data_IF_348437663336
#
_entry.id   IF_348437663336
#
_cell.length_a   1.000
_cell.length_b   1.000
_cell.length_c   1.000
_cell.angle_alpha   90.00
_cell.angle_beta   90.00
_cell.angle_gamma   90.00
#
_symmetry.space_group_name_H-M   'P 1'
#
loop_
_entity.id
_entity.type
_entity.pdbx_description
1 polymer ?
#
# COMPACT_ATOMS: atom_id res chain seq x y z
N UNK A 1 -4.14 5.93 -9.49
CA UNK A 1 -3.00 5.40 -8.85
C UNK A 1 -3.22 6.03 -7.55
N UNK A 2 -2.67 4.72 -6.54
CA UNK A 2 -3.20 5.01 -5.58
C UNK A 2 -1.61 4.94 -4.40
N UNK A 3 -1.21 5.98 -3.38
CA UNK A 3 -0.10 6.05 -2.68
C UNK A 3 -0.95 5.25 -1.17
N UNK A 4 -0.18 4.05 -0.71
CA UNK A 4 -0.49 3.73 0.40
C UNK A 4 0.73 3.98 0.86
N UNK A 5 0.48 4.19 2.27
CA UNK A 5 2.24 4.12 3.34
C UNK A 5 1.81 3.38 3.70
N UNK A 6 3.04 2.33 4.25
CA UNK A 6 2.93 1.45 4.73
C UNK A 6 3.56 1.96 6.14
N UNK A 7 3.06 1.96 6.99
CA UNK A 7 3.50 2.59 8.81
C UNK A 7 3.68 1.34 9.57
N UNK A 8 4.39 0.20 9.08
CA UNK A 8 4.74 -1.16 9.69
C UNK A 8 3.20 -1.39 10.57
N UNK A 9 2.44 -1.30 9.83
CA UNK A 9 1.05 -2.10 10.48
C UNK A 9 0.95 -3.18 9.45
N UNK A 10 0.57 -4.38 9.67
CA UNK A 10 0.64 -5.92 8.88
C UNK A 10 -1.11 -5.38 8.24
N UNK A 11 -1.79 -4.41 8.24
CA UNK A 11 -2.58 -3.96 7.59
C UNK A 11 -2.34 -3.31 6.27
N UNK A 12 -1.53 -2.87 6.09
CA UNK A 12 -0.80 -2.21 4.93
C UNK A 12 -0.64 -3.46 3.71
N UNK A 13 -0.17 -4.63 3.88
CA UNK A 13 0.00 -5.58 3.21
C UNK A 13 -1.20 -5.70 2.69
N UNK A 14 -2.24 -6.07 3.75
CA UNK A 14 -3.29 -6.25 2.96
C UNK A 14 -4.43 -5.52 2.21
N UNK A 15 -4.55 -4.21 2.05
CA UNK A 15 -5.33 -2.91 1.59
C UNK A 15 -3.86 -3.37 0.55
N UNK A 16 -2.85 -3.34 0.03
CA UNK A 16 -2.39 -2.94 -1.08
C UNK A 16 -2.43 -4.30 -1.90
N UNK A 17 -2.53 -5.58 -1.60
CA UNK A 17 -2.91 -7.03 -2.11
C UNK A 17 -4.90 -6.79 -2.58
N UNK A 18 -5.69 -5.59 -1.72
CA UNK A 18 -7.02 -6.08 -1.92
C UNK A 18 -7.61 -5.17 -3.14
N UNK A 19 -6.33 -3.90 -3.07
CA UNK A 19 -6.55 -2.66 -3.91
C UNK A 19 -5.82 -3.15 -5.68
N UNK A 20 -4.74 -3.97 -5.58
CA UNK A 20 -4.54 -4.78 -6.61
C UNK A 20 -5.30 -5.77 -7.27
N UNK A 21 -6.16 -6.15 -6.57
CA UNK A 21 -7.16 -7.54 -7.28
C UNK A 21 -8.29 -6.53 -7.43
N UNK A 22 -8.53 -5.59 -7.63
CA UNK A 22 -9.35 -4.45 -7.84
C UNK A 22 -8.96 -4.02 -8.86
N UNK A 23 -8.08 -4.45 -9.65
CA UNK A 23 -7.52 -3.34 -10.71
C UNK A 23 -6.83 -2.22 -10.46
N UNK A 24 -6.67 -1.49 -9.14
CA UNK A 24 -6.32 -0.51 -9.40
C UNK A 24 -4.79 -0.28 -8.89
N UNK A 25 -4.14 0.51 -9.54
CA UNK A 25 -2.97 0.97 -9.84
C UNK A 25 -2.28 1.49 -8.77
N UNK A 26 -1.63 0.74 -7.36
CA UNK A 26 -0.93 1.24 -6.20
C UNK A 26 0.59 1.22 -6.08
N UNK A 27 0.80 2.08 -5.80
CA UNK A 27 2.55 2.47 -5.17
C UNK A 27 2.42 2.49 -3.72
N UNK A 28 3.60 1.58 -3.09
CA UNK A 28 3.41 1.52 -1.75
C UNK A 28 4.84 1.98 -1.35
N UNK A 29 4.66 3.12 -0.16
CA UNK A 29 5.95 3.36 0.30
C UNK A 29 6.24 3.54 1.50
N UNK A 30 6.81 3.12 2.64
CA UNK A 30 7.14 3.30 3.86
C UNK A 30 7.22 4.22 4.48
N UNK A 31 6.61 5.06 5.52
CA UNK A 31 6.36 6.46 5.97
C UNK A 31 7.92 6.52 6.49
N UNK A 32 8.76 5.61 6.59
CA UNK A 32 10.27 6.29 6.88
C UNK A 32 11.05 6.22 5.91
N UNK A 33 10.55 5.95 4.65
CA UNK A 33 11.64 6.09 3.26
C UNK A 33 11.95 7.70 2.88
N UNK A 34 13.43 7.65 3.04
CA UNK A 34 14.04 9.47 2.66
C UNK A 34 14.45 8.63 1.12
#
# INVERSE_FOLDING_TARGET
>A
MVLLIDNFDSFASNLARYLTRLGADVHVERNDAV
#
